data_IF_589679614479
#
_entry.id   IF_589679614479
#
_cell.length_a   1.000
_cell.length_b   1.000
_cell.length_c   1.000
_cell.angle_alpha   90.00
_cell.angle_beta   90.00
_cell.angle_gamma   90.00
#
_symmetry.space_group_name_H-M   'P 1'
#
loop_
_entity.id
_entity.type
_entity.pdbx_description
1 polymer ?
#
# COMPACT_ATOMS: atom_id res chain seq x y z
N UNK A 1 -23.20 -19.70 58.57
CA UNK A 1 -23.11 -18.65 57.81
C UNK A 1 -21.73 -17.56 57.71
N UNK A 2 -20.41 -18.11 56.64
CA UNK A 2 -19.41 -17.23 57.04
C UNK A 2 -18.82 -17.60 55.22
N UNK A 3 -18.59 -16.60 55.08
CA UNK A 3 -17.79 -16.70 52.96
C UNK A 3 -15.80 -17.04 53.60
N UNK A 4 -15.19 -17.41 52.95
CA UNK A 4 -14.29 -17.39 52.64
C UNK A 4 -13.45 -18.47 51.77
N UNK A 5 -13.32 -18.89 50.70
CA UNK A 5 -12.93 -19.51 49.53
C UNK A 5 -12.23 -18.18 48.30
N UNK A 6 -11.14 -17.73 48.48
CA UNK A 6 -10.69 -17.07 47.72
C UNK A 6 -9.20 -17.62 48.02
N UNK A 7 -8.37 -18.39 47.18
CA UNK A 7 -7.26 -18.78 46.89
C UNK A 7 -6.39 -19.43 45.78
N UNK A 8 -6.19 -19.38 44.74
CA UNK A 8 -5.49 -19.38 43.54
C UNK A 8 -6.03 -20.53 42.30
N UNK A 9 -5.66 -20.59 41.16
CA UNK A 9 -4.55 -19.96 39.96
C UNK A 9 -5.43 -20.14 39.16
N UNK A 10 -5.21 -19.22 38.08
CA UNK A 10 -4.36 -19.20 36.53
C UNK A 10 -4.16 -18.31 36.73
N UNK A 11 -3.92 -17.01 36.71
CA UNK A 11 -4.11 -15.79 35.77
C UNK A 11 -3.09 -16.12 34.21
N UNK A 12 -3.55 -16.33 33.43
CA UNK A 12 -3.22 -16.14 32.02
C UNK A 12 -3.01 -15.03 31.87
N UNK A 13 -1.30 -14.28 32.08
CA UNK A 13 -0.74 -13.11 32.08
C UNK A 13 -1.14 -12.31 30.65
N UNK A 14 -1.59 -11.41 30.54
CA UNK A 14 -1.88 -10.63 29.04
C UNK A 14 -0.35 -9.96 29.21
N UNK A 15 0.27 -10.54 27.77
CA UNK A 15 1.35 -9.47 27.75
C UNK A 15 1.23 -8.92 26.84
N UNK A 16 0.99 -7.96 27.28
CA UNK A 16 1.12 -6.52 26.11
C UNK A 16 1.93 -5.74 25.51
N UNK A 17 2.75 -7.32 24.58
CA UNK A 17 3.73 -6.48 23.89
C UNK A 17 4.10 -7.84 22.73
N UNK A 18 3.54 -7.35 21.48
CA UNK A 18 3.77 -8.08 20.18
C UNK A 18 3.40 -7.23 19.03
N UNK A 19 3.70 -5.87 19.01
CA UNK A 19 3.34 -4.88 17.54
C UNK A 19 4.81 -4.76 16.78
N UNK A 20 6.06 -5.52 17.31
CA UNK A 20 7.14 -5.65 16.46
C UNK A 20 7.34 -6.77 15.62
N UNK A 21 6.05 -7.92 15.49
CA UNK A 21 6.25 -8.75 14.96
C UNK A 21 5.35 -8.95 13.80
N UNK A 22 4.12 -8.01 13.71
CA UNK A 22 3.06 -7.86 12.95
C UNK A 22 3.78 -7.49 11.15
N UNK A 23 4.70 -6.34 11.43
CA UNK A 23 4.92 -5.71 10.55
C UNK A 23 5.47 -6.17 9.48
N UNK A 24 6.79 -7.08 9.74
CA UNK A 24 7.91 -7.32 9.68
C UNK A 24 6.90 -8.76 8.94
N UNK A 25 6.03 -9.22 9.12
CA UNK A 25 5.37 -10.46 9.01
C UNK A 25 4.62 -9.74 7.04
N UNK A 26 3.65 -8.39 7.64
CA UNK A 26 2.90 -8.08 6.58
C UNK A 26 3.81 -7.30 5.08
N UNK A 27 5.04 -7.40 5.69
CA UNK A 27 6.17 -6.62 4.03
C UNK A 27 6.52 -7.83 3.39
N UNK A 28 6.90 -9.14 4.45
CA UNK A 28 7.38 -10.21 4.13
C UNK A 28 6.17 -11.01 2.77
N UNK A 29 4.87 -10.81 3.20
CA UNK A 29 3.99 -11.33 2.39
C UNK A 29 3.35 -10.11 1.25
N UNK A 30 3.72 -9.33 1.74
CA UNK A 30 3.67 -8.36 0.45
C UNK A 30 4.64 -8.59 -0.62
N UNK A 31 5.96 -8.85 -0.47
CA UNK A 31 6.50 -9.73 -1.44
C UNK A 31 6.86 -11.04 -1.91
N UNK A 32 6.27 -11.47 -1.20
CA UNK A 32 6.03 -13.18 -1.33
C UNK A 32 4.84 -13.70 -2.08
N UNK A 33 5.22 -14.32 -3.28
CA UNK A 33 4.32 -14.51 -4.36
C UNK A 33 3.39 -15.19 -3.59
N UNK A 34 1.34 -15.17 -3.98
CA UNK A 34 0.85 -16.56 -3.78
C UNK A 34 0.42 -16.22 -1.91
N UNK A 35 1.05 -15.19 -1.44
CA UNK A 35 0.14 -14.65 -0.15
C UNK A 35 -1.31 -14.83 -0.09
N UNK A 36 -1.34 -15.61 1.15
CA UNK A 36 -3.01 -15.50 1.69
C UNK A 36 -2.90 -13.99 2.18
N UNK A 37 -4.07 -13.11 2.50
CA UNK A 37 -4.29 -11.94 3.23
C UNK A 37 -5.48 -12.07 3.99
N UNK A 38 -5.84 -12.85 5.17
CA UNK A 38 -6.89 -12.86 6.33
C UNK A 38 -7.46 -11.92 6.47
N UNK A 39 -7.23 -10.28 6.46
CA UNK A 39 -7.56 -9.46 6.74
C UNK A 39 -7.33 -8.48 5.47
N UNK A 40 -8.43 -7.69 4.81
CA UNK A 40 -8.67 -6.63 3.84
C UNK A 40 -8.01 -5.36 3.70
N UNK A 41 -8.36 -5.06 5.13
CA UNK A 41 -7.79 -3.66 5.28
C UNK A 41 -5.53 -3.99 5.10
N UNK A 42 -5.36 -4.71 6.31
CA UNK A 42 -3.85 -5.37 5.72
C UNK A 42 -3.48 -5.36 4.33
N UNK A 43 -4.30 -5.90 3.30
CA UNK A 43 -4.03 -5.43 2.16
C UNK A 43 -4.22 -4.73 1.39
N UNK A 44 -5.34 -3.62 1.61
CA UNK A 44 -5.39 -2.47 0.82
C UNK A 44 -4.52 -1.71 1.59
N UNK A 45 -4.06 -1.40 2.76
CA UNK A 45 -2.38 -0.75 3.43
C UNK A 45 -1.32 -0.84 2.51
N UNK A 46 -1.26 -2.27 2.01
CA UNK A 46 -0.25 -2.58 0.88
C UNK A 46 -0.34 -1.84 -0.24
N UNK A 47 -1.40 -2.16 -0.34
CA UNK A 47 -1.63 -1.70 -1.97
C UNK A 47 -1.82 0.24 -1.98
N UNK A 48 -1.82 1.22 -1.12
CA UNK A 48 -1.97 2.06 -0.40
C UNK A 48 -0.47 2.99 -0.69
N UNK A 49 0.20 2.10 0.17
CA UNK A 49 1.87 2.30 0.30
C UNK A 49 2.99 1.87 -0.74
N UNK A 50 2.47 0.83 -1.47
CA UNK A 50 3.07 0.42 -2.52
C UNK A 50 2.61 1.87 -3.60
N UNK A 51 1.16 2.04 -4.13
CA UNK A 51 1.45 3.25 -5.02
C UNK A 51 1.83 4.38 -4.51
N UNK A 52 1.60 4.95 -3.24
CA UNK A 52 2.09 5.93 -2.76
C UNK A 52 3.99 6.07 -2.94
N UNK A 53 4.99 4.94 -2.66
CA UNK A 53 6.23 4.53 -3.55
C UNK A 53 6.30 4.90 -4.78
N UNK A 54 5.30 3.92 -5.73
CA UNK A 54 5.66 3.93 -7.04
C UNK A 54 5.05 5.78 -7.82
N UNK A 55 4.09 6.25 -7.06
CA UNK A 55 3.78 7.86 -7.30
C UNK A 55 4.96 8.90 -7.22
N UNK A 56 5.77 8.82 -5.65
CA UNK A 56 6.90 9.61 -5.84
C UNK A 56 8.31 8.87 -7.43
N UNK A 57 8.46 7.80 -7.29
CA UNK A 57 9.21 7.25 -8.32
C UNK A 57 9.21 7.81 -9.38
N UNK A 58 7.53 7.42 -10.16
CA UNK A 58 7.34 8.07 -11.35
C UNK A 58 7.02 9.81 -11.39
N UNK A 59 7.33 10.41 -10.48
CA UNK A 59 7.14 11.79 -10.26
C UNK A 59 8.71 11.80 -10.21
N UNK A 60 9.41 11.21 -9.88
CA UNK A 60 10.80 11.85 -10.05
C UNK A 60 11.41 11.59 -11.46
N UNK A 61 11.01 10.32 -12.26
CA UNK A 61 11.58 9.90 -13.58
C UNK A 61 11.11 11.06 -14.57
N UNK A 62 9.61 11.51 -14.34
CA UNK A 62 9.13 12.46 -15.01
C UNK A 62 9.35 13.55 -14.90
N UNK A 63 9.72 13.86 -13.67
CA UNK A 63 10.82 15.47 -13.27
C UNK A 63 11.90 15.31 -14.49
N UNK A 64 12.41 14.29 -14.26
CA UNK A 64 13.98 14.09 -15.20
C UNK A 64 13.66 13.98 -16.32
N UNK A 65 12.64 14.00 -17.03
CA UNK A 65 12.23 14.39 -18.43
C UNK A 65 11.51 15.15 -18.55
N UNK A 66 11.83 15.92 -19.30
CA UNK A 66 10.84 17.62 -20.24
C UNK A 66 9.39 16.78 -20.62
N UNK A 67 9.18 15.84 -19.67
CA UNK A 67 7.66 15.54 -20.55
C UNK A 67 6.44 16.33 -19.87
N UNK A 68 5.13 17.08 -20.59
CA UNK A 68 4.65 18.16 -20.73
C UNK A 68 3.35 17.68 -20.53
N UNK A 69 2.01 18.25 -20.25
CA UNK A 69 0.98 18.48 -20.09
C UNK A 69 0.27 16.90 -19.97
N UNK A 70 -0.91 16.64 -20.74
CA UNK A 70 -1.86 15.51 -20.46
C UNK A 70 -1.32 14.25 -20.65
N UNK A 71 -0.46 14.44 -21.54
CA UNK A 71 0.43 12.98 -21.73
C UNK A 71 1.25 12.34 -20.45
N UNK A 72 1.56 13.34 -19.67
CA UNK A 72 2.08 13.41 -18.67
C UNK A 72 1.30 12.45 -17.24
N UNK A 73 0.04 12.77 -17.48
CA UNK A 73 -0.76 12.95 -16.86
C UNK A 73 -1.38 11.35 -16.92
N UNK A 74 -1.50 10.76 -18.39
CA UNK A 74 -2.56 9.79 -18.80
C UNK A 74 -1.06 8.88 -18.69
N UNK A 75 -0.21 9.10 -19.02
CA UNK A 75 0.60 7.97 -18.83
C UNK A 75 1.27 7.78 -17.28
N UNK A 76 1.09 8.74 -16.40
CA UNK A 76 1.28 8.21 -14.93
C UNK A 76 -0.42 7.03 -14.66
N UNK A 77 -1.45 7.41 -15.13
CA UNK A 77 -2.47 6.65 -15.07
C UNK A 77 -2.53 5.23 -15.35
N UNK A 78 -1.96 4.97 -16.56
CA UNK A 78 -1.64 3.90 -17.08
C UNK A 78 -0.68 2.74 -16.39
N UNK A 79 0.72 3.70 -15.89
CA UNK A 79 1.26 2.85 -14.99
C UNK A 79 1.18 2.57 -13.74
N UNK A 80 0.32 3.80 -13.33
CA UNK A 80 0.04 3.45 -11.78
C UNK A 80 -0.99 2.42 -11.68
N UNK A 81 -2.28 2.29 -12.35
CA UNK A 81 -3.04 1.13 -13.05
C UNK A 81 -2.55 -0.07 -12.96
N UNK A 82 -1.96 -0.08 -14.38
CA UNK A 82 -1.29 -1.00 -14.99
C UNK A 82 -0.38 -1.89 -13.54
N UNK A 83 0.90 -1.63 -13.40
CA UNK A 83 1.60 -1.93 -12.42
C UNK A 83 0.86 -2.68 -10.64
N UNK A 84 -0.67 -2.04 -10.72
CA UNK A 84 -1.08 -2.53 -9.51
C UNK A 84 -1.97 -3.80 -9.66
N UNK A 85 -2.45 -3.78 -11.09
CA UNK A 85 -3.25 -4.51 -11.59
C UNK A 85 -2.35 -6.06 -12.05
N UNK A 86 -1.23 -5.77 -12.30
CA UNK A 86 -0.04 -6.70 -12.78
C UNK A 86 0.58 -7.73 -11.24
N UNK A 87 0.62 -6.29 -10.47
CA UNK A 87 0.77 -7.17 -8.39
C UNK A 87 -0.23 -7.86 -7.81
N UNK A 88 -1.77 -7.38 -7.97
CA UNK A 88 -2.51 -8.52 -7.29
C UNK A 88 -2.91 -9.61 -8.36
N UNK A 89 -2.96 -9.64 -9.67
CA UNK A 89 -3.57 -10.28 -10.65
C UNK A 89 -2.60 -11.27 -10.57
N UNK A 90 -0.58 -10.41 -10.76
CA UNK A 90 0.12 -11.63 -11.35
C UNK A 90 0.67 -12.60 -10.56
N UNK A 91 1.31 -11.39 -9.31
CA UNK A 91 2.25 -11.72 -8.49
C UNK A 91 1.87 -12.50 -7.36
N UNK A 92 0.18 -11.41 -6.98
CA UNK A 92 -0.21 -12.51 -5.72
C UNK A 92 -1.65 -13.13 -6.39
N UNK A 93 -1.81 -13.43 -6.96
CA UNK A 93 -2.61 -14.56 -7.91
C UNK A 93 -4.25 -14.43 -7.18
N UNK A 94 -4.25 -13.39 -6.51
CA UNK A 94 -5.85 -13.09 -5.70
C UNK A 94 -7.01 -12.96 -6.64
N UNK A 95 -8.13 -13.97 -5.96
CA UNK A 95 -9.29 -13.73 -7.04
C UNK A 95 -9.98 -12.77 -6.50
N UNK A 96 -10.04 -11.49 -7.27
CA UNK A 96 -10.44 -10.49 -7.39
C UNK A 96 -11.26 -10.13 -6.09
N UNK A 97 -12.63 -10.98 -6.65
CA UNK A 97 -13.99 -10.78 -6.06
C UNK A 97 -13.91 -11.20 -4.59
N UNK A 98 -12.97 -11.96 -4.23
CA UNK A 98 -12.92 -12.29 -2.23
C UNK A 98 -12.34 -10.69 -1.69
N UNK A 99 -11.93 -9.63 -2.48
CA UNK A 99 -11.14 -8.28 -1.81
C UNK A 99 -12.76 -7.45 -2.00
N UNK A 100 -13.30 -7.65 -2.59
CA UNK A 100 -14.75 -6.36 -3.23
C UNK A 100 -14.45 -6.13 -4.27
N UNK A 101 -13.48 -6.64 -5.81
CA UNK A 101 -13.35 -6.36 -6.66
C UNK A 101 -12.03 -5.59 -7.06
N UNK A 102 -11.83 -6.08 -8.00
CA UNK A 102 -10.93 -4.72 -8.87
C UNK A 102 -10.68 -3.60 -8.86
N UNK A 103 -12.22 -3.58 -9.08
CA UNK A 103 -12.51 -1.44 -9.07
C UNK A 103 -12.19 -1.23 -7.37
N UNK A 104 -12.07 -1.77 -6.22
CA UNK A 104 -11.83 -1.53 -5.08
C UNK A 104 -10.50 -1.02 -4.45
N UNK A 105 -9.84 -2.52 -5.56
CA UNK A 105 -8.28 -2.89 -5.29
C UNK A 105 -7.95 -1.46 -6.00
N UNK A 106 -8.11 -0.86 -7.02
CA UNK A 106 -7.88 0.28 -8.12
C UNK A 106 -8.33 1.57 -7.54
N UNK A 107 -9.47 1.70 -7.20
CA UNK A 107 -9.36 2.86 -6.19
C UNK A 107 -8.39 3.82 -5.18
N UNK A 108 -8.65 2.70 -4.57
CA UNK A 108 -7.20 2.55 -3.11
C UNK A 108 -5.95 3.28 -3.36
N UNK A 109 -5.47 4.41 -2.55
CA UNK A 109 -4.28 4.74 -2.84
C UNK A 109 -4.06 5.76 -4.47
N UNK A 110 -5.00 5.88 -5.26
CA UNK A 110 -5.01 6.40 -6.42
C UNK A 110 -5.17 7.67 -6.46
N UNK A 111 -6.15 8.45 -5.90
CA UNK A 111 -5.83 10.02 -5.62
C UNK A 111 -4.92 10.57 -4.42
N UNK A 112 -4.24 9.76 -3.52
CA UNK A 112 -3.26 10.07 -2.87
C UNK A 112 -2.03 10.32 -3.18
N UNK A 113 -1.70 8.73 -4.30
CA UNK A 113 -0.75 9.08 -5.29
C UNK A 113 -0.32 9.46 -6.48
N UNK A 114 -1.65 9.81 -7.13
CA UNK A 114 -1.97 11.38 -8.25
C UNK A 114 -1.43 12.66 -7.22
N UNK A 115 -1.69 12.58 -6.29
CA UNK A 115 -0.96 13.77 -5.71
C UNK A 115 0.24 13.82 -5.33
N UNK A 116 0.74 12.75 -4.72
CA UNK A 116 2.38 12.22 -4.64
C UNK A 116 3.22 13.03 -5.97
N UNK A 117 2.78 12.39 -7.21
CA UNK A 117 2.88 12.22 -8.09
C UNK A 117 3.30 13.72 -9.10
N UNK A 118 2.20 14.20 -8.58
CA UNK A 118 2.06 15.92 -9.43
C UNK A 118 3.08 16.62 -8.36
N UNK A 119 3.12 16.50 -7.00
CA UNK A 119 3.84 17.21 -6.01
C UNK A 119 5.01 16.83 -6.38
N UNK A 120 5.54 16.25 -6.55
CA UNK A 120 7.33 15.28 -7.03
C UNK A 120 7.81 15.90 -8.24
N UNK A 121 6.39 15.58 -9.63
CA UNK A 121 6.59 16.23 -11.01
C UNK A 121 7.10 17.23 -10.74
N UNK A 122 6.25 18.38 -9.91
CA UNK A 122 6.22 19.80 -10.26
C UNK A 122 7.43 20.39 -9.88
N UNK A 123 7.85 19.58 -8.94
CA UNK A 123 9.20 19.99 -7.91
C UNK A 123 10.47 20.00 -8.93
N UNK A 124 10.72 18.37 -9.12
CA UNK A 124 11.75 18.13 -9.60
C UNK A 124 12.14 19.05 -11.09
N UNK A 125 10.62 19.08 -12.26
CA UNK A 125 10.20 19.57 -12.97
C UNK A 125 10.81 21.34 -13.30
N UNK A 126 10.13 21.55 -12.19
CA UNK A 126 10.41 23.35 -12.29
C UNK A 126 12.23 23.58 -11.50
N UNK A 127 12.47 22.68 -10.83
CA UNK A 127 13.82 22.93 -10.10
C UNK A 127 15.19 22.65 -11.52
N UNK A 128 14.72 22.04 -12.34
CA UNK A 128 15.74 21.51 -13.26
C UNK A 128 15.68 22.12 -14.62
N UNK A 129 14.34 22.88 -14.76
CA UNK A 129 14.09 23.25 -16.33
C UNK A 129 13.56 24.72 -15.96
N UNK A 130 14.34 25.38 -14.72
CA UNK A 130 14.10 26.73 -14.72
C UNK A 130 15.24 27.13 -15.74
N UNK A 131 14.75 28.20 -16.78
CA UNK A 131 15.42 28.90 -17.25
C UNK A 131 15.13 30.39 -17.18
#
# INVERSE_FOLDING_TARGET
>A
MSKAKQAMRNGTVSNPSGKSTSTDSMWKRAITANSEWPDKDEFLDVIYWSRQVIGILVGIVWGLIPLKGFVALLLFALVNAGLIYVYFSSFQSIDEEEYGGAWELTKEGFMTSFAGFLVTWIIIYSGLHFD
#
